data_IF_141455888456
#
_entry.id   IF_141455888456
#
_cell.length_a   1.000
_cell.length_b   1.000
_cell.length_c   1.000
_cell.angle_alpha   90.00
_cell.angle_beta   90.00
_cell.angle_gamma   90.00
#
_symmetry.space_group_name_H-M   'P 1'
#
loop_
_entity.id
_entity.type
_entity.pdbx_description
1 polymer ?
#
# COMPACT_ATOMS: atom_id res chain seq x y z
N UNK A 1 41.01 30.90 -30.80
CA UNK A 1 40.35 29.78 -30.71
C UNK A 1 39.61 29.51 -29.95
N UNK A 2 38.56 30.20 -29.20
CA UNK A 2 37.92 29.91 -28.25
C UNK A 2 36.92 28.65 -28.52
N UNK A 3 37.53 27.57 -28.14
CA UNK A 3 36.16 26.34 -27.80
C UNK A 3 35.43 26.67 -26.51
N UNK A 4 33.37 27.46 -27.34
CA UNK A 4 32.80 27.80 -25.89
C UNK A 4 32.23 26.26 -25.40
N UNK A 5 32.96 25.78 -23.88
CA UNK A 5 32.14 24.34 -23.78
C UNK A 5 31.25 24.73 -23.20
N UNK A 6 30.15 24.03 -24.12
CA UNK A 6 28.77 24.56 -23.32
C UNK A 6 28.39 23.98 -21.84
N UNK A 7 28.72 24.87 -20.99
CA UNK A 7 29.04 24.03 -19.73
C UNK A 7 27.01 23.57 -19.66
N UNK A 8 26.66 22.83 -19.37
CA UNK A 8 25.46 22.34 -19.46
C UNK A 8 24.75 22.60 -17.93
N UNK A 9 23.70 23.51 -18.19
CA UNK A 9 23.09 24.28 -17.18
C UNK A 9 22.27 22.93 -16.24
N UNK A 10 23.00 22.85 -15.07
CA UNK A 10 22.25 21.87 -13.83
C UNK A 10 21.19 22.71 -13.71
N UNK A 11 20.09 22.34 -13.62
CA UNK A 11 18.82 22.22 -13.50
C UNK A 11 18.38 21.49 -12.18
N UNK A 12 18.29 21.57 -10.74
CA UNK A 12 17.94 21.01 -9.87
C UNK A 12 16.57 20.46 -10.39
N UNK A 13 16.32 19.04 -9.90
CA UNK A 13 14.95 18.66 -9.91
C UNK A 13 13.98 19.47 -9.41
N UNK A 14 14.02 19.55 -8.40
CA UNK A 14 12.99 20.81 -7.99
C UNK A 14 12.64 22.00 -8.55
N UNK A 15 13.80 22.77 -9.19
CA UNK A 15 13.45 23.55 -10.35
C UNK A 15 12.43 23.32 -11.33
N UNK A 16 13.36 21.89 -11.86
CA UNK A 16 12.37 21.58 -12.91
C UNK A 16 11.07 21.00 -12.59
N UNK A 17 10.70 20.21 -11.50
CA UNK A 17 9.72 20.51 -11.09
C UNK A 17 8.64 21.78 -10.65
N UNK A 18 9.04 22.39 -10.12
CA UNK A 18 8.61 23.66 -9.96
C UNK A 18 8.03 24.34 -11.43
N UNK A 19 9.11 24.78 -11.90
CA UNK A 19 8.62 24.84 -13.54
C UNK A 19 7.48 24.26 -14.20
N UNK A 20 7.75 22.47 -14.40
CA UNK A 20 6.61 21.70 -14.61
C UNK A 20 5.38 21.82 -14.18
N UNK A 21 5.75 22.26 -12.92
CA UNK A 21 3.65 22.28 -11.64
C UNK A 21 3.75 24.20 -11.94
N UNK A 22 4.31 25.13 -12.64
CA UNK A 22 3.54 26.11 -12.71
C UNK A 22 2.50 26.26 -13.88
N UNK A 23 2.33 25.34 -14.45
CA UNK A 23 1.21 24.82 -15.78
C UNK A 23 -0.13 24.74 -15.13
N UNK A 24 -1.07 25.76 -14.78
CA UNK A 24 -2.06 25.47 -13.87
C UNK A 24 -2.95 23.78 -14.04
N UNK A 25 -2.84 23.55 -15.51
CA UNK A 25 -3.69 22.34 -15.59
C UNK A 25 -2.74 21.05 -14.85
N UNK A 26 -1.49 20.98 -15.11
CA UNK A 26 -0.58 19.88 -14.82
C UNK A 26 -0.80 20.01 -13.52
N UNK A 27 -0.43 21.09 -12.56
CA UNK A 27 -0.67 21.11 -11.09
C UNK A 27 -2.11 20.44 -10.58
N UNK A 28 -2.89 20.94 -11.09
CA UNK A 28 -4.45 20.34 -11.28
C UNK A 28 -4.49 18.47 -11.25
N UNK A 29 -3.84 18.07 -12.23
CA UNK A 29 -4.07 16.85 -12.12
C UNK A 29 -3.07 16.44 -11.33
N UNK A 30 -1.84 16.63 -11.54
CA UNK A 30 -0.94 16.18 -9.73
C UNK A 30 -1.48 16.37 -8.45
N UNK A 31 -2.49 17.39 -8.84
CA UNK A 31 -3.44 17.60 -7.26
C UNK A 31 -4.65 16.20 -6.94
N UNK A 32 -5.06 16.24 -8.01
CA UNK A 32 -6.06 14.65 -8.33
C UNK A 32 -5.17 13.49 -7.88
N UNK A 33 -4.46 13.65 -8.59
CA UNK A 33 -3.48 12.10 -8.18
C UNK A 33 -3.38 11.75 -7.03
N UNK A 34 -2.81 12.84 -6.29
CA UNK A 34 -2.43 12.82 -4.79
C UNK A 34 -3.75 12.79 -4.10
N UNK A 35 -4.79 13.22 -4.37
CA UNK A 35 -6.00 13.16 -3.69
C UNK A 35 -6.13 11.54 -3.55
N UNK A 36 -6.43 10.89 -4.68
CA UNK A 36 -6.77 9.28 -5.26
C UNK A 36 -6.04 8.99 -4.04
N UNK A 37 -4.75 9.03 -4.50
CA UNK A 37 -3.67 7.98 -3.71
C UNK A 37 -3.65 8.25 -2.02
N UNK A 38 -3.83 9.65 -1.41
CA UNK A 38 -4.82 9.39 0.06
C UNK A 38 -5.96 9.11 0.43
N UNK A 39 -6.77 9.18 -0.72
CA UNK A 39 -8.24 8.16 -0.63
C UNK A 39 -7.27 6.71 -0.42
N UNK A 40 -7.17 6.38 -1.71
CA UNK A 40 -6.56 4.71 -1.45
C UNK A 40 -6.09 4.20 -0.15
N UNK A 41 -4.97 4.95 0.48
CA UNK A 41 -4.08 4.73 1.83
C UNK A 41 -5.03 4.99 3.20
N UNK A 42 -6.02 5.88 2.79
CA UNK A 42 -6.89 5.80 4.08
C UNK A 42 -7.92 4.59 3.69
N UNK A 43 -8.40 4.32 2.91
CA UNK A 43 -9.12 2.94 2.63
C UNK A 43 -8.22 1.52 2.82
N UNK A 44 -6.94 1.95 2.55
CA UNK A 44 -6.11 0.56 3.15
C UNK A 44 -5.76 0.40 4.39
N UNK A 45 -5.73 1.59 5.17
CA UNK A 45 -5.69 1.44 6.73
C UNK A 45 -6.84 1.15 7.20
N UNK A 46 -7.91 1.35 6.79
CA UNK A 46 -9.37 0.89 7.33
C UNK A 46 -9.52 -0.61 7.16
N UNK A 47 -8.85 -0.81 5.83
CA UNK A 47 -9.24 -2.35 5.74
C UNK A 47 -8.46 -3.20 6.78
N UNK A 48 -7.08 -2.42 6.42
CA UNK A 48 -6.31 -3.20 7.57
C UNK A 48 -6.61 -3.34 9.21
N UNK A 49 -7.01 -2.12 9.50
CA UNK A 49 -7.48 -2.09 11.20
C UNK A 49 -9.06 -3.03 11.51
N UNK A 50 -9.74 -3.24 10.63
CA UNK A 50 -10.91 -3.88 10.13
C UNK A 50 -10.50 -5.81 10.77
N UNK A 51 -9.41 -5.78 9.81
CA UNK A 51 -8.65 -7.25 9.82
C UNK A 51 -8.62 -7.32 11.17
N UNK A 52 -7.74 -6.04 11.95
CA UNK A 52 -6.93 -6.57 12.72
C UNK A 52 -7.88 -6.44 14.20
N UNK A 53 -9.20 -5.88 14.09
CA UNK A 53 -9.75 -6.17 15.10
C UNK A 53 -10.34 -7.55 14.78
N UNK A 54 -11.20 -8.17 13.68
CA UNK A 54 -11.54 -9.12 13.49
C UNK A 54 -10.44 -10.70 14.22
N UNK A 55 -9.25 -10.18 13.73
CA UNK A 55 -8.45 -11.10 14.22
C UNK A 55 -8.36 -11.15 15.89
N UNK A 56 -8.08 -9.81 16.76
CA UNK A 56 -8.11 -9.96 17.78
C UNK A 56 -9.28 -10.34 18.37
N UNK A 57 -10.47 -10.24 17.91
CA UNK A 57 -11.84 -10.71 18.07
C UNK A 57 -11.68 -12.36 18.21
N UNK A 58 -11.26 -13.14 17.22
CA UNK A 58 -11.17 -14.24 16.94
C UNK A 58 -9.80 -14.84 17.71
N UNK A 59 -9.16 -14.22 18.30
CA UNK A 59 -7.77 -14.75 19.68
C UNK A 59 -8.28 -14.53 20.78
N UNK A 60 -9.15 -13.48 20.74
CA UNK A 60 -10.01 -13.94 22.33
C UNK A 60 -10.94 -14.73 22.42
N UNK A 61 -11.28 -15.79 21.64
CA UNK A 61 -12.20 -16.92 21.90
C UNK A 61 -11.23 -17.90 21.75
N UNK A 62 -10.44 -17.98 20.78
CA UNK A 62 -9.49 -19.32 20.33
C UNK A 62 -8.59 -19.29 21.19
N UNK A 63 -7.78 -17.88 21.12
CA UNK A 63 -6.11 -17.96 21.89
C UNK A 63 -5.70 -17.29 20.89
N UNK A 64 -4.42 -16.60 20.98
CA UNK A 64 -4.14 -16.25 19.78
C UNK A 64 -2.80 -17.52 19.24
N UNK A 65 -2.17 -18.39 19.85
CA UNK A 65 -1.55 -19.27 19.23
C UNK A 65 -2.36 -20.11 18.31
N UNK A 66 -3.26 -20.50 18.76
CA UNK A 66 -4.97 -21.67 18.14
C UNK A 66 -4.94 -20.81 16.77
N UNK A 67 -4.94 -19.33 16.74
CA UNK A 67 -5.87 -18.40 15.39
C UNK A 67 -4.46 -17.97 15.08
N UNK A 68 -2.99 -17.94 15.11
CA UNK A 68 -1.75 -18.13 14.61
C UNK A 68 -1.29 -19.45 13.68
N UNK A 69 -1.64 -20.40 14.41
CA UNK A 69 -1.36 -21.66 13.71
C UNK A 69 -2.62 -21.99 12.46
N UNK A 70 -3.67 -21.92 12.90
CA UNK A 70 -5.04 -21.55 11.71
C UNK A 70 -4.33 -20.94 10.30
N UNK A 71 -3.96 -19.69 10.89
CA UNK A 71 -3.80 -18.70 9.19
C UNK A 71 -2.76 -19.27 8.77
N UNK A 72 -1.57 -19.81 9.53
CA UNK A 72 -0.07 -20.30 9.08
C UNK A 72 -0.99 -21.92 8.36
N UNK A 73 -1.68 -22.30 8.96
CA UNK A 73 -2.12 -23.59 8.14
C UNK A 73 -3.22 -23.22 6.81
N UNK A 74 -3.24 -22.58 6.92
CA UNK A 74 -4.57 -22.07 5.47
C UNK A 74 -3.03 -21.75 4.91
N UNK A 75 -2.59 -20.82 4.83
CA UNK A 75 -1.60 -19.96 4.13
C UNK A 75 -0.66 -20.80 3.32
N UNK A 76 -0.53 -22.25 3.84
CA UNK A 76 0.28 -23.35 2.82
C UNK A 76 -0.75 -24.01 2.36
N UNK A 77 -1.81 -24.28 2.92
CA UNK A 77 -2.80 -25.32 2.11
C UNK A 77 -2.90 -24.73 0.88
N UNK A 78 -3.23 -23.18 0.59
CA UNK A 78 -3.35 -21.96 -0.46
C UNK A 78 -2.15 -22.04 -1.58
N UNK A 79 -0.99 -22.08 -0.88
CA UNK A 79 -0.03 -22.00 -1.63
C UNK A 79 0.67 -23.33 -2.42
N UNK A 80 0.00 -24.55 -1.36
CA UNK A 80 0.18 -25.56 -2.36
C UNK A 80 -0.67 -25.92 -3.10
N UNK A 81 -1.71 -25.52 -3.26
CA UNK A 81 -2.74 -25.39 -4.22
C UNK A 81 -2.28 -24.25 -5.68
N UNK A 82 -1.08 -23.57 -5.48
CA UNK A 82 -1.12 -22.80 -6.67
C UNK A 82 -1.46 -21.30 -6.86
N UNK A 83 -2.10 -21.10 -5.45
CA UNK A 83 -3.02 -19.74 -4.84
C UNK A 83 -1.34 -18.38 -5.13
N UNK A 84 -1.53 -17.81 -5.83
CA UNK A 84 -0.17 -16.02 -5.49
C UNK A 84 -1.19 -15.48 -5.28
N UNK A 85 -0.20 -14.51 -4.30
CA UNK A 85 -0.82 -13.61 -3.86
C UNK A 85 -1.99 -13.07 -2.64
N UNK A 86 -1.95 -14.53 -1.57
CA UNK A 86 -2.80 -14.53 -0.66
C UNK A 86 -3.13 -13.49 0.12
N UNK A 87 -4.65 -13.13 0.38
CA UNK A 87 -4.91 -12.15 1.24
C UNK A 87 -6.30 -12.09 1.21
N UNK A 88 -7.08 -10.79 1.67
CA UNK A 88 -8.46 -11.20 2.42
C UNK A 88 -8.37 -9.61 1.37
N UNK A 89 -9.85 -9.72 0.24
CA UNK A 89 -10.18 -8.43 -0.32
C UNK A 89 -11.37 -7.82 0.42
N UNK A 90 -11.77 -6.51 0.15
CA UNK A 90 -12.51 -5.81 0.82
C UNK A 90 -12.89 -4.67 0.01
N UNK A 91 -13.97 -4.55 -0.48
CA UNK A 91 -14.81 -3.57 -1.20
C UNK A 91 -15.56 -2.42 0.00
N UNK A 92 -15.02 -1.13 -0.41
CA UNK A 92 -14.86 -0.04 -0.03
C UNK A 92 -15.85 0.82 -1.00
N UNK A 93 -16.88 1.44 -1.40
CA UNK A 93 -17.81 2.40 -2.03
C UNK A 93 -16.76 1.92 -3.57
N UNK A 94 -17.30 0.75 -3.92
CA UNK A 94 -17.33 0.42 -5.41
C UNK A 94 -14.87 0.44 -5.36
N UNK A 95 -14.48 0.76 -4.80
CA UNK A 95 -12.99 0.36 -4.51
C UNK A 95 -12.34 -1.13 -3.92
N UNK A 96 -11.55 -2.02 -4.85
CA UNK A 96 -11.67 -3.55 -4.01
C UNK A 96 -9.84 -3.02 -3.54
N UNK A 97 -9.80 -3.87 -2.44
CA UNK A 97 -8.32 -3.42 -1.19
C UNK A 97 -7.98 -4.70 -1.52
N UNK A 98 -6.75 -5.25 -1.21
CA UNK A 98 -6.43 -6.34 -0.73
C UNK A 98 -5.68 -6.47 0.14
N UNK A 99 -5.81 -7.25 0.86
CA UNK A 99 -4.92 -6.80 2.24
C UNK A 99 -4.37 -8.34 2.62
N UNK A 100 -2.58 -8.25 2.14
CA UNK A 100 -1.73 -9.76 2.46
C UNK A 100 -1.75 -10.63 3.70
N UNK A 101 -1.97 -11.20 3.46
CA UNK A 101 -2.20 -12.40 4.99
C UNK A 101 -0.46 -12.40 5.60
N UNK A 102 0.36 -12.22 4.63
CA UNK A 102 1.82 -12.54 5.23
C UNK A 102 1.93 -11.21 6.26
N UNK A 103 1.51 -10.27 5.83
CA UNK A 103 1.86 -9.13 6.95
C UNK A 103 1.41 -9.52 8.37
N UNK A 104 0.67 -10.41 8.58
CA UNK A 104 -0.17 -10.81 9.91
C UNK A 104 0.46 -11.86 10.76
N UNK A 105 1.18 -12.57 10.28
CA UNK A 105 1.80 -13.33 11.02
C UNK A 105 2.73 -12.75 12.03
N UNK A 106 3.77 -11.63 11.30
CA UNK A 106 4.81 -10.74 12.23
C UNK A 106 4.52 -10.30 13.40
N UNK A 107 2.72 -9.97 12.92
CA UNK A 107 2.39 -8.59 14.21
C UNK A 107 2.23 -9.44 14.98
N UNK A 108 1.93 -10.56 15.59
CA UNK A 108 1.17 -11.43 16.89
C UNK A 108 2.95 -12.15 17.80
N UNK A 109 4.20 -11.29 17.44
CA UNK A 109 5.31 -11.78 18.20
C UNK A 109 5.50 -10.16 19.06
N UNK A 110 4.56 -9.63 19.10
CA UNK A 110 5.18 -8.23 19.91
C UNK A 110 4.13 -7.77 20.95
#
# INVERSE_FOLDING_TARGET
MATSDEAAQFVSGNDRLAQILSDPERRTRVDAITSEMALIDRQYRAAVQLLDGALAATSSIAGPAVTAEVLDELHRHLTAAGAQGIGITLTFAGHEMTVPLERRSANTER
#
